data_IF_080725314860
#
_entry.id   IF_080725314860
#
_cell.length_a   1.000
_cell.length_b   1.000
_cell.length_c   1.000
_cell.angle_alpha   90.00
_cell.angle_beta   90.00
_cell.angle_gamma   90.00
#
_symmetry.space_group_name_H-M   'P 1'
#
loop_
_entity.id
_entity.type
_entity.pdbx_description
1 polymer ?
#
# COMPACT_ATOMS: atom_id res chain seq x y z
N UNK A 1 16.34 -42.34 4.76
CA UNK A 1 16.40 -40.70 5.08
C UNK A 1 14.92 -40.08 5.41
N UNK A 2 14.52 -39.83 6.29
CA UNK A 2 13.83 -39.80 7.32
C UNK A 2 13.08 -38.00 6.74
N UNK A 3 12.37 -37.89 5.65
CA UNK A 3 11.96 -36.19 5.81
C UNK A 3 10.96 -35.98 6.92
N UNK A 4 11.82 -35.25 7.42
CA UNK A 4 10.98 -35.06 8.84
C UNK A 4 9.87 -33.47 8.65
N UNK A 5 8.20 -33.42 8.76
CA UNK A 5 7.50 -33.30 8.14
C UNK A 5 7.43 -31.99 9.14
N UNK A 6 7.62 -32.01 10.09
CA UNK A 6 7.72 -30.58 11.00
C UNK A 6 8.65 -29.45 10.24
N UNK A 7 9.97 -30.12 9.76
CA UNK A 7 10.93 -28.91 8.83
C UNK A 7 10.41 -28.40 8.09
N UNK A 8 9.55 -29.33 7.35
CA UNK A 8 8.82 -29.03 5.89
C UNK A 8 7.29 -27.97 6.02
N UNK A 9 6.84 -27.91 7.31
CA UNK A 9 5.74 -27.03 7.89
C UNK A 9 6.23 -26.12 8.20
N UNK A 10 7.71 -26.17 9.12
CA UNK A 10 8.07 -24.71 9.72
C UNK A 10 9.10 -23.90 8.07
N UNK A 11 9.17 -24.71 7.43
CA UNK A 11 9.96 -23.88 6.10
C UNK A 11 9.07 -23.07 5.63
N UNK A 12 7.88 -23.69 5.09
CA UNK A 12 6.65 -22.81 4.88
C UNK A 12 6.39 -21.78 5.40
N UNK A 13 5.91 -22.33 6.95
CA UNK A 13 5.75 -21.04 7.33
C UNK A 13 6.91 -19.77 7.82
N UNK A 14 7.91 -20.03 7.85
CA UNK A 14 9.11 -19.12 7.46
C UNK A 14 8.67 -18.35 6.43
N UNK A 15 8.51 -18.99 5.28
CA UNK A 15 8.36 -18.10 4.06
C UNK A 15 7.05 -17.37 3.98
N UNK A 16 5.98 -17.74 4.51
CA UNK A 16 4.38 -17.34 4.54
C UNK A 16 4.66 -15.84 5.28
N UNK A 17 5.37 -15.93 6.51
CA UNK A 17 5.83 -14.91 7.71
C UNK A 17 6.47 -13.51 6.72
N UNK A 18 7.30 -14.08 6.34
CA UNK A 18 8.41 -13.39 5.17
C UNK A 18 7.44 -12.11 4.06
N UNK A 19 6.82 -13.11 3.32
CA UNK A 19 5.76 -12.81 2.75
C UNK A 19 4.67 -11.32 3.24
N UNK A 20 4.38 -11.82 4.66
CA UNK A 20 3.31 -11.03 5.74
C UNK A 20 4.60 -9.92 5.89
N UNK A 21 5.30 -10.21 5.61
CA UNK A 21 6.59 -8.92 6.57
C UNK A 21 6.66 -7.93 5.27
N UNK A 22 6.81 -8.44 4.21
CA UNK A 22 6.99 -7.48 2.86
C UNK A 22 5.58 -6.56 2.53
N UNK A 23 4.37 -7.67 3.03
CA UNK A 23 3.26 -6.59 2.96
C UNK A 23 3.21 -5.83 3.62
N UNK A 24 3.86 -6.02 4.86
CA UNK A 24 3.51 -5.04 5.77
C UNK A 24 4.40 -3.58 5.59
N UNK A 25 5.49 -4.04 4.93
CA UNK A 25 6.66 -3.24 4.76
C UNK A 25 6.26 -2.44 3.79
N UNK A 26 5.60 -2.86 2.23
CA UNK A 26 4.97 -1.90 1.44
C UNK A 26 3.95 -1.00 1.76
N UNK A 27 2.89 -1.65 2.81
CA UNK A 27 1.75 -0.77 3.00
C UNK A 27 2.77 0.46 3.51
N UNK A 28 3.59 0.13 4.76
CA UNK A 28 3.92 1.60 5.42
C UNK A 28 4.78 2.47 4.28
N UNK A 29 5.43 1.89 3.64
CA UNK A 29 5.91 2.50 2.26
C UNK A 29 5.10 2.99 1.75
N UNK A 30 3.49 2.86 1.24
CA UNK A 30 2.20 3.31 0.56
C UNK A 30 1.73 4.75 1.71
N UNK A 31 1.67 4.06 3.23
CA UNK A 31 1.17 4.99 3.94
C UNK A 31 2.04 6.47 3.81
N UNK A 32 3.36 6.72 4.16
CA UNK A 32 4.28 7.45 4.39
C UNK A 32 3.78 8.19 3.14
N UNK A 33 4.43 7.24 1.61
CA UNK A 33 3.89 8.32 0.39
C UNK A 33 2.43 9.13 0.48
N UNK A 34 1.43 8.61 0.99
CA UNK A 34 0.51 9.19 0.94
C UNK A 34 0.48 10.40 2.18
N UNK A 35 0.67 10.08 3.18
CA UNK A 35 1.07 11.13 4.02
C UNK A 35 1.82 12.44 3.75
N UNK A 36 2.88 12.25 2.80
CA UNK A 36 3.65 13.34 2.37
C UNK A 36 3.21 14.04 1.38
N UNK A 37 2.38 12.64 0.21
CA UNK A 37 1.36 13.85 -0.39
C UNK A 37 0.20 14.45 0.23
N UNK A 38 -0.46 14.11 1.00
CA UNK A 38 -1.34 15.35 1.40
C UNK A 38 -0.45 16.16 2.05
N UNK A 39 0.33 16.76 3.01
CA UNK A 39 1.29 17.85 3.45
C UNK A 39 1.58 18.15 2.52
N UNK A 40 1.80 17.97 1.22
CA UNK A 40 2.38 18.67 -0.12
C UNK A 40 1.14 19.30 -0.77
N UNK A 41 -0.03 18.75 -0.79
CA UNK A 41 -1.25 19.25 -1.10
C UNK A 41 -1.71 20.14 -0.39
N UNK A 42 -1.79 20.42 1.17
CA UNK A 42 -1.90 21.34 2.04
C UNK A 42 -0.92 22.40 1.97
N UNK A 43 0.13 21.88 1.70
CA UNK A 43 1.08 23.23 1.56
C UNK A 43 0.82 24.34 0.13
N UNK A 44 0.65 23.37 -0.44
CA UNK A 44 0.51 24.01 -2.31
C UNK A 44 -1.02 24.63 -2.08
N UNK A 45 -1.78 24.13 -1.52
CA UNK A 45 -2.99 25.09 -1.08
C UNK A 45 -2.82 26.57 -0.46
N UNK A 46 -1.90 26.44 0.98
CA UNK A 46 -1.81 27.82 1.45
C UNK A 46 -1.04 28.67 0.96
N UNK A 47 0.14 28.06 0.66
CA UNK A 47 0.91 29.25 -0.22
C UNK A 47 0.29 29.61 -1.92
N UNK A 48 -0.36 28.75 -2.57
CA UNK A 48 -0.79 28.95 -3.51
C UNK A 48 0.28 28.50 -4.76
N UNK A 49 0.95 27.50 -4.15
CA UNK A 49 2.15 27.06 -4.97
C UNK A 49 1.37 25.99 -6.45
N UNK A 50 1.18 26.20 -7.48
CA UNK A 50 0.62 25.40 -8.71
C UNK A 50 1.61 24.50 -9.18
N UNK A 51 2.94 24.75 -8.91
CA UNK A 51 4.23 23.74 -9.24
C UNK A 51 4.35 22.95 -8.16
N UNK A 52 4.06 23.20 -7.00
CA UNK A 52 4.04 21.97 -5.98
C UNK A 52 2.79 20.99 -6.04
N UNK A 53 1.65 21.56 -6.42
CA UNK A 53 0.70 20.68 -6.96
C UNK A 53 0.53 19.72 -7.94
N UNK A 54 1.33 20.65 -8.90
CA UNK A 54 1.10 19.72 -10.19
C UNK A 54 2.23 18.74 -9.72
N UNK A 55 3.48 18.51 -9.05
CA UNK A 55 4.20 17.62 -8.46
C UNK A 55 3.56 16.76 -7.66
N UNK A 56 2.21 17.59 -6.75
CA UNK A 56 1.69 16.22 -6.02
C UNK A 56 0.88 15.41 -7.08
N UNK A 57 0.07 16.15 -8.00
CA UNK A 57 -0.37 15.29 -9.22
C UNK A 57 0.65 14.05 -9.56
N UNK A 58 2.16 14.51 -9.94
CA UNK A 58 2.78 13.86 -10.66
C UNK A 58 2.94 11.98 -10.02
N UNK A 59 3.03 12.71 -8.38
CA UNK A 59 3.40 11.43 -7.72
C UNK A 59 2.54 10.27 -7.29
N UNK A 60 1.30 11.22 -7.84
CA UNK A 60 0.06 9.75 -7.80
C UNK A 60 0.08 8.41 -8.62
N UNK A 61 0.99 8.79 -9.36
CA UNK A 61 1.23 7.32 -10.21
C UNK A 61 1.90 6.24 -9.61
N UNK A 62 2.55 6.74 -8.61
CA UNK A 62 3.72 5.81 -7.93
C UNK A 62 2.92 5.73 -7.10
N UNK A 63 2.12 5.80 -6.12
CA UNK A 63 1.44 5.57 -5.30
C UNK A 63 0.19 4.83 -5.94
N UNK A 64 -0.60 4.58 -6.99
CA UNK A 64 -1.05 4.08 -7.58
C UNK A 64 -0.69 2.59 -7.91
N UNK A 65 0.86 2.89 -8.62
CA UNK A 65 1.40 1.54 -8.99
C UNK A 65 1.85 0.33 -7.73
N UNK A 66 2.26 1.11 -6.68
CA UNK A 66 2.77 0.56 -5.44
C UNK A 66 0.87 0.12 -5.20
N UNK A 67 0.37 0.53 -4.84
CA UNK A 67 -1.08 0.05 -4.52
C UNK A 67 -1.31 -1.19 -5.32
N UNK A 68 -1.41 -1.33 -6.78
CA UNK A 68 -1.38 -2.37 -7.81
C UNK A 68 -0.62 -3.63 -6.90
N UNK A 69 0.82 -3.31 -6.98
CA UNK A 69 1.65 -3.95 -6.61
C UNK A 69 1.14 -5.00 -5.26
N UNK A 70 0.96 -4.15 -4.32
CA UNK A 70 0.48 -5.03 -3.00
C UNK A 70 -0.81 -5.49 -3.31
N UNK A 71 -1.76 -5.12 -3.83
CA UNK A 71 -3.02 -5.94 -3.97
C UNK A 71 -2.40 -7.18 -4.77
N UNK A 72 -1.80 -7.50 -6.11
CA UNK A 72 -1.57 -8.40 -6.81
C UNK A 72 -0.59 -9.19 -5.51
N UNK A 73 0.40 -8.87 -4.87
CA UNK A 73 0.59 -9.82 -4.34
C UNK A 73 0.05 -10.15 -3.25
N UNK A 74 -0.94 -9.80 -2.52
CA UNK A 74 -1.74 -9.77 -1.27
C UNK A 74 -2.61 -11.35 -2.41
N UNK A 75 -3.32 -10.95 -3.66
CA UNK A 75 -3.97 -12.08 -3.92
C UNK A 75 -3.34 -13.06 -4.55
N UNK A 76 -2.36 -13.19 -4.45
CA UNK A 76 -1.13 -14.11 -4.99
C UNK A 76 -0.70 -15.15 -3.97
N UNK A 77 -0.94 -14.12 -2.39
CA UNK A 77 -0.46 -14.86 -1.24
C UNK A 77 -1.99 -15.49 -0.71
N UNK A 78 -3.19 -15.47 -1.28
CA UNK A 78 -3.93 -15.96 -1.13
C UNK A 78 -4.71 -17.27 -1.65
N UNK A 79 -4.07 -17.07 -3.17
CA UNK A 79 -4.41 -18.32 -4.15
C UNK A 79 -3.41 -19.34 -3.94
N UNK A 80 -2.25 -19.21 -2.92
CA UNK A 80 -0.83 -19.80 -2.96
C UNK A 80 -0.98 -20.85 -1.59
N UNK A 81 -1.37 -19.53 -0.02
CA UNK A 81 -1.48 -20.21 0.94
C UNK A 81 -2.03 -20.81 1.61
N UNK A 82 -3.37 -20.80 0.94
CA UNK A 82 -4.63 -20.85 1.95
C UNK A 82 -4.75 -20.38 2.97
N UNK A 83 -4.25 -19.18 3.70
CA UNK A 83 -3.80 -18.60 5.22
C UNK A 83 -4.66 -19.53 6.49
N UNK A 84 -4.70 -19.36 7.38
CA UNK A 84 -5.40 -19.66 8.49
C UNK A 84 -6.22 -18.24 8.80
N UNK A 85 -7.15 -18.40 9.71
CA UNK A 85 -8.33 -17.25 9.71
C UNK A 85 -7.44 -15.84 10.09
N UNK A 86 -6.49 -15.72 11.06
CA UNK A 86 -5.88 -14.99 11.89
C UNK A 86 -5.20 -14.24 10.39
N UNK A 87 -4.27 -14.74 9.98
CA UNK A 87 -3.74 -14.51 8.61
C UNK A 87 -4.00 -14.47 7.37
N UNK A 88 -5.33 -14.94 6.90
CA UNK A 88 -6.66 -14.32 6.35
C UNK A 88 -6.94 -12.94 6.66
N UNK A 89 -7.16 -12.53 8.43
CA UNK A 89 -8.21 -11.62 8.39
C UNK A 89 -6.50 -10.31 7.99
N UNK A 90 -5.61 -10.59 8.77
CA UNK A 90 -4.62 -9.78 8.28
C UNK A 90 -4.44 -9.55 6.66
N UNK A 91 -4.10 -9.72 5.67
CA UNK A 91 -4.42 -10.02 4.53
C UNK A 91 -5.41 -9.31 4.21
N UNK A 92 -6.95 -9.17 4.05
CA UNK A 92 -7.96 -8.80 3.95
C UNK A 92 -8.26 -7.11 4.64
N UNK A 93 -7.25 -7.13 5.76
CA UNK A 93 -6.88 -5.75 6.36
C UNK A 93 -6.26 -4.97 5.73
N UNK A 94 -4.74 -5.82 5.24
CA UNK A 94 -4.08 -5.18 4.56
C UNK A 94 -4.89 -4.34 2.71
N UNK A 95 -5.52 -5.10 2.42
CA UNK A 95 -6.24 -4.94 1.11
C UNK A 95 -7.64 -3.43 1.26
N UNK A 96 -7.88 -3.69 2.43
CA UNK A 96 -8.97 -2.51 2.71
C UNK A 96 -8.21 -1.45 3.38
N UNK A 97 -7.12 -1.47 4.01
CA UNK A 97 -5.97 -0.11 3.96
C UNK A 97 -5.56 0.79 2.75
N UNK A 98 -5.12 -0.56 2.14
CA UNK A 98 -4.69 0.24 0.56
C UNK A 98 -6.08 1.38 0.16
N UNK A 99 -6.73 0.34 -0.17
CA UNK A 99 -8.21 0.95 -0.60
C UNK A 99 -8.38 2.28 0.44
N UNK A 100 -8.30 2.75 1.58
CA UNK A 100 -8.68 3.41 1.88
C UNK A 100 -7.24 4.83 2.02
N UNK A 101 -6.03 4.43 1.82
CA UNK A 101 -5.28 5.11 1.49
C UNK A 101 -5.15 6.23 -0.07
N UNK A 102 -5.67 5.09 -0.97
CA UNK A 102 -6.01 5.46 -2.36
C UNK A 102 -6.69 6.38 -1.96
N UNK A 103 -8.42 5.95 -1.60
CA UNK A 103 -9.33 6.99 -1.35
C UNK A 103 -8.80 8.49 -0.69
N UNK A 104 -7.62 8.51 0.16
CA UNK A 104 -7.12 9.87 0.83
C UNK A 104 -6.59 10.44 -0.23
N UNK A 105 -5.69 9.77 -1.20
CA UNK A 105 -4.98 10.04 -2.10
C UNK A 105 -6.40 10.74 -3.59
N UNK A 106 -7.02 9.93 -3.41
CA UNK A 106 -8.22 11.03 -4.70
C UNK A 106 -8.38 12.44 -3.98
N UNK A 107 -9.06 11.88 -2.84
CA UNK A 107 -9.24 13.87 -2.18
C UNK A 107 -7.79 14.83 -2.30
N UNK A 108 -6.81 14.26 -2.09
CA UNK A 108 -5.60 15.51 -1.87
C UNK A 108 -5.27 15.84 -3.68
N UNK A 109 -5.60 14.75 -4.22
CA UNK A 109 -5.74 15.33 -5.78
C UNK A 109 -6.56 16.15 -6.25
N UNK A 110 -7.77 16.01 -5.87
CA UNK A 110 -8.63 16.78 -6.42
C UNK A 110 -8.58 18.12 -5.53
N UNK A 111 -8.34 18.13 -4.23
CA UNK A 111 -7.67 19.59 -3.82
C UNK A 111 -6.32 20.19 -4.45
N UNK A 112 -5.63 19.47 -4.79
CA UNK A 112 -4.77 20.07 -5.31
C UNK A 112 -4.95 20.56 -7.14
N UNK A 113 -6.00 19.87 -7.84
CA UNK A 113 -6.82 20.01 -8.92
C UNK A 113 -7.11 21.50 -9.01
N UNK A 114 -7.88 21.81 -7.87
CA UNK A 114 -8.93 22.79 -7.54
C UNK A 114 -8.21 24.11 -7.28
N UNK A 115 -6.79 23.62 -6.72
CA UNK A 115 -5.26 25.01 -6.72
C UNK A 115 -4.90 25.27 -7.97
N UNK A 116 -4.89 24.48 -9.19
CA UNK A 116 -4.36 24.62 -10.18
C UNK A 116 -5.17 25.04 -11.15
N UNK A 117 -6.93 24.77 -10.72
CA UNK A 117 -7.96 25.71 -11.83
C UNK A 117 -8.19 26.89 -11.50
N UNK A 118 -6.84 27.51 -10.75
CA UNK A 118 -7.62 29.05 -10.63
C UNK A 118 -6.24 29.95 -11.08
#
# INVERSE_FOLDING_TARGET
MKINPDSHSTHISQKFNQELEEIRSQLLEMGGMVEQQVKDAVQSLLDGDTDLAAQVRAKDQQVNQLQLDIDEYCTQILARRQPAASDLRLVLAVIRATADLERCLLYTSDAADDNTAV
#
